data_IF_695611291391
#
_entry.id   IF_695611291391
#
_cell.length_a   1.000
_cell.length_b   1.000
_cell.length_c   1.000
_cell.angle_alpha   90.00
_cell.angle_beta   90.00
_cell.angle_gamma   90.00
#
_symmetry.space_group_name_H-M   'P 1'
#
loop_
_entity.id
_entity.type
_entity.pdbx_description
1 polymer ?
#
# COMPACT_ATOMS: atom_id res chain seq x y z
N UNK A 1 -19.68 -58.85 13.40
CA UNK A 1 -20.38 -57.37 13.06
C UNK A 1 -20.34 -56.73 14.62
N UNK A 2 -19.19 -55.66 13.62
CA UNK A 2 -18.95 -54.31 15.14
C UNK A 2 -18.20 -54.85 15.85
N UNK A 3 -17.31 -54.18 16.68
CA UNK A 3 -16.49 -52.40 16.20
C UNK A 3 -15.45 -52.16 17.10
N UNK A 4 -14.43 -51.75 17.12
CA UNK A 4 -13.62 -51.52 17.89
C UNK A 4 -12.06 -50.57 17.32
N UNK A 5 -12.26 -49.45 17.33
CA UNK A 5 -11.00 -48.53 16.41
C UNK A 5 -9.99 -48.57 17.48
N UNK A 6 -8.79 -48.70 17.00
CA UNK A 6 -7.54 -48.15 17.36
C UNK A 6 -7.46 -46.34 17.61
N UNK A 7 -7.28 -46.06 18.36
CA UNK A 7 -7.06 -44.35 18.21
C UNK A 7 -6.39 -44.03 17.74
N UNK A 8 -6.62 -42.44 17.05
CA UNK A 8 -5.84 -41.66 16.07
C UNK A 8 -5.60 -40.34 16.88
N UNK A 9 -4.46 -40.10 17.41
CA UNK A 9 -4.41 -39.08 18.03
C UNK A 9 -4.01 -38.18 16.75
N UNK A 10 -5.06 -36.69 16.85
CA UNK A 10 -4.89 -35.64 15.63
C UNK A 10 -3.25 -34.91 16.79
N UNK A 11 -1.93 -34.88 16.20
CA UNK A 11 -1.33 -34.05 16.09
C UNK A 11 -1.71 -32.64 15.55
N UNK A 12 -2.08 -31.53 16.30
CA UNK A 12 -2.56 -30.27 16.13
C UNK A 12 -1.27 -29.59 15.96
N UNK A 13 -1.71 -29.02 14.71
CA UNK A 13 -0.22 -28.39 14.17
C UNK A 13 -1.15 -26.85 14.09
N UNK A 14 -0.09 -26.37 15.52
CA UNK A 14 -0.31 -25.16 15.86
C UNK A 14 0.57 -24.19 14.95
N UNK A 15 -0.59 -22.96 14.00
CA UNK A 15 0.06 -22.08 13.28
C UNK A 15 1.08 -21.12 14.41
N UNK A 16 2.32 -21.69 13.67
CA UNK A 16 3.21 -20.86 14.21
C UNK A 16 3.09 -19.23 14.08
N UNK A 17 2.76 -18.36 14.99
CA UNK A 17 2.26 -17.10 14.86
C UNK A 17 4.43 -16.39 14.78
N UNK A 18 4.43 -16.34 13.37
CA UNK A 18 5.70 -15.46 12.82
C UNK A 18 5.38 -14.60 13.51
N UNK A 19 6.34 -13.37 14.72
CA UNK A 19 5.84 -12.43 14.77
C UNK A 19 6.94 -10.97 13.68
N UNK A 20 5.77 -10.93 13.36
CA UNK A 20 6.20 -9.60 12.57
C UNK A 20 6.85 -8.27 13.30
N UNK A 21 8.36 -8.73 13.04
CA UNK A 21 9.44 -7.40 13.49
C UNK A 21 9.07 -6.12 12.37
N UNK A 22 8.05 -5.53 12.69
CA UNK A 22 7.98 -4.05 11.54
C UNK A 22 9.44 -3.52 11.71
N UNK A 23 10.06 -2.83 10.90
CA UNK A 23 11.37 -2.34 10.83
C UNK A 23 10.76 -0.48 10.97
N UNK A 24 9.84 -0.10 11.44
CA UNK A 24 9.12 0.87 11.70
C UNK A 24 9.93 1.96 12.51
N UNK A 25 10.69 2.22 12.42
CA UNK A 25 11.58 3.59 13.38
C UNK A 25 9.64 4.98 13.66
N UNK A 26 10.16 4.51 15.01
CA UNK A 26 8.82 4.88 16.09
C UNK A 26 9.39 6.20 16.62
N UNK A 27 8.46 7.36 15.70
CA UNK A 27 9.71 8.81 16.32
C UNK A 27 9.00 9.40 17.58
N UNK A 28 10.17 9.74 18.04
CA UNK A 28 10.34 9.84 19.51
C UNK A 28 9.10 11.73 19.35
N UNK A 29 7.93 11.71 19.63
CA UNK A 29 7.06 12.62 20.28
C UNK A 29 7.60 13.06 21.41
N UNK A 30 8.17 14.74 21.38
CA UNK A 30 8.63 15.08 22.65
C UNK A 30 7.64 16.29 23.39
N UNK A 31 6.89 16.67 22.81
CA UNK A 31 5.48 17.15 23.27
C UNK A 31 4.26 17.19 23.04
N UNK A 32 3.33 17.10 23.79
CA UNK A 32 2.08 17.21 23.75
C UNK A 32 1.16 17.62 23.18
N UNK A 33 0.68 17.18 21.68
CA UNK A 33 -0.50 17.99 20.82
C UNK A 33 -1.60 18.37 21.03
N UNK A 34 -2.37 18.23 22.28
CA UNK A 34 -3.30 18.69 23.16
C UNK A 34 -2.88 20.27 23.99
N UNK A 35 -1.59 20.32 24.83
CA UNK A 35 -1.60 20.46 25.76
C UNK A 35 0.04 21.48 25.99
N UNK A 36 0.80 21.32 24.83
CA UNK A 36 2.07 21.70 24.90
C UNK A 36 3.14 20.98 25.74
N UNK A 37 3.09 20.24 26.66
CA UNK A 37 3.57 19.48 27.62
C UNK A 37 4.46 18.54 27.09
N UNK A 38 5.33 18.29 28.21
CA UNK A 38 6.22 17.29 27.66
C UNK A 38 5.66 15.70 27.82
N UNK A 39 6.48 14.68 27.02
CA UNK A 39 6.34 13.54 27.09
C UNK A 39 7.20 12.75 27.72
N UNK A 40 6.77 11.44 28.50
CA UNK A 40 7.74 10.74 29.06
C UNK A 40 7.45 9.35 27.70
N UNK A 41 8.27 8.49 27.92
CA UNK A 41 8.12 6.88 26.70
C UNK A 41 8.33 5.77 27.38
N UNK A 42 7.50 4.74 27.63
CA UNK A 42 7.01 4.12 28.65
C UNK A 42 5.76 3.12 27.96
N UNK A 43 6.20 1.62 28.10
CA UNK A 43 5.23 0.65 27.62
C UNK A 43 3.84 0.91 29.14
N UNK A 44 2.76 1.12 28.68
CA UNK A 44 1.46 1.26 29.60
C UNK A 44 1.33 -0.26 30.26
N UNK A 45 1.16 -0.44 31.73
CA UNK A 45 0.44 -1.72 32.15
C UNK A 45 -0.63 -2.24 31.31
N UNK A 46 -0.52 -3.65 30.83
CA UNK A 46 -1.18 -4.17 29.84
C UNK A 46 -0.94 -3.59 28.49
N UNK A 47 -0.47 -3.09 27.97
CA UNK A 47 0.45 -3.08 26.61
C UNK A 47 1.76 -3.42 26.27
N UNK A 48 1.91 -3.98 25.17
CA UNK A 48 3.36 -4.34 24.62
C UNK A 48 4.02 -3.19 23.96
N UNK A 49 3.91 -2.20 23.90
CA UNK A 49 4.23 -1.52 23.02
C UNK A 49 4.58 0.03 23.34
N UNK A 50 5.93 0.45 22.98
CA UNK A 50 5.97 1.73 23.63
C UNK A 50 5.06 2.86 23.13
N UNK A 51 5.02 3.90 24.12
CA UNK A 51 3.94 5.15 24.00
C UNK A 51 4.46 6.33 23.92
N UNK A 52 4.23 7.02 23.88
CA UNK A 52 4.86 8.43 24.22
C UNK A 52 3.07 9.48 25.27
N UNK A 53 3.53 9.64 26.19
CA UNK A 53 2.69 9.82 27.41
C UNK A 53 2.94 11.00 27.76
N UNK A 54 2.09 12.04 27.83
CA UNK A 54 1.64 13.82 28.41
C UNK A 54 2.13 13.67 29.65
N UNK A 55 3.44 13.85 29.95
CA UNK A 55 3.65 13.80 31.85
C UNK A 55 2.46 15.36 32.93
N UNK A 56 2.00 15.91 31.63
CA UNK A 56 1.07 17.36 32.26
C UNK A 56 -0.65 16.64 32.27
N UNK A 57 -0.92 16.23 31.22
CA UNK A 57 -2.56 15.98 31.08
C UNK A 57 -3.01 14.31 31.37
N UNK A 58 -1.37 13.36 31.27
CA UNK A 58 -1.90 11.87 30.85
C UNK A 58 -2.45 11.44 29.70
N UNK A 59 -2.32 11.91 29.05
CA UNK A 59 -3.09 11.23 27.00
C UNK A 59 -1.95 10.71 26.37
N UNK A 60 -2.08 10.10 26.05
CA UNK A 60 -1.27 8.78 25.23
C UNK A 60 -1.35 10.05 23.75
N UNK A 61 0.16 10.07 22.82
CA UNK A 61 -0.05 10.13 21.32
C UNK A 61 0.38 9.10 21.17
N UNK A 62 -0.65 8.74 20.06
CA UNK A 62 -1.17 7.89 19.52
C UNK A 62 0.15 7.91 17.97
N UNK A 63 0.82 7.02 17.34
CA UNK A 63 1.61 6.75 16.18
C UNK A 63 0.25 5.71 15.12
N UNK A 64 0.27 6.37 14.33
CA UNK A 64 -0.78 5.53 13.23
C UNK A 64 0.28 5.51 12.00
N UNK A 65 -0.06 4.59 11.42
CA UNK A 65 0.30 4.41 10.15
C UNK A 65 -0.60 5.10 8.89
N UNK A 66 0.00 5.85 7.86
CA UNK A 66 -0.71 6.22 7.02
C UNK A 66 -1.35 5.50 6.09
N UNK A 67 -2.50 5.12 5.53
CA UNK A 67 -2.57 4.61 4.16
C UNK A 67 -3.04 5.35 3.52
N UNK A 68 -2.38 4.99 1.67
CA UNK A 68 -2.17 5.08 0.51
C UNK A 68 -2.92 4.40 -0.33
N UNK A 69 -3.75 5.05 -0.76
CA UNK A 69 -4.83 4.10 -1.70
C UNK A 69 -4.86 4.76 -3.60
N UNK A 70 -5.01 4.09 -4.49
CA UNK A 70 -4.58 4.77 -5.77
C UNK A 70 -5.10 3.68 -6.51
N UNK A 71 -5.06 3.81 -8.31
CA UNK A 71 -6.01 3.07 -8.79
C UNK A 71 -4.69 2.41 -10.19
N UNK A 72 -4.65 0.94 -10.83
CA UNK A 72 -4.62 0.26 -12.13
C UNK A 72 -5.59 0.63 -12.90
N UNK A 73 -5.12 1.66 -13.63
CA UNK A 73 -6.51 1.87 -14.72
C UNK A 73 -6.29 0.78 -15.96
N UNK A 74 -7.06 0.36 -16.37
CA UNK A 74 -7.29 -0.75 -18.16
C UNK A 74 -7.99 0.14 -18.86
N UNK A 75 -7.70 0.11 -20.16
CA UNK A 75 -8.26 0.55 -21.28
C UNK A 75 -7.77 -0.12 -22.59
N UNK A 76 -8.23 -1.14 -23.03
CA UNK A 76 -8.26 -1.93 -24.12
C UNK A 76 -6.61 -2.25 -24.51
N UNK A 77 -6.56 -2.94 -23.41
CA UNK A 77 -5.25 -4.22 -23.25
C UNK A 77 -3.95 -2.47 -22.72
N UNK A 78 -4.01 -1.58 -22.17
CA UNK A 78 -3.16 -0.73 -22.18
C UNK A 78 -3.94 -0.58 -20.43
N UNK A 79 -2.41 0.43 -19.58
CA UNK A 79 -2.60 1.47 -18.34
C UNK A 79 -2.60 2.79 -18.60
N UNK A 80 -3.28 2.92 -17.66
CA UNK A 80 -2.99 4.69 -17.37
C UNK A 80 -1.79 4.69 -16.24
N UNK A 81 -0.98 5.77 -16.88
CA UNK A 81 0.52 5.83 -15.86
C UNK A 81 0.11 7.17 -15.42
N UNK A 82 0.79 8.16 -14.92
CA UNK A 82 1.17 9.52 -14.30
C UNK A 82 2.44 9.95 -13.98
N UNK A 83 3.02 10.57 -14.72
CA UNK A 83 4.28 11.54 -14.70
C UNK A 83 4.32 12.25 -13.70
N UNK A 84 4.66 12.19 -12.31
CA UNK A 84 5.32 13.19 -11.25
C UNK A 84 5.83 14.86 -11.40
N UNK A 85 4.74 15.71 -11.13
CA UNK A 85 5.32 16.99 -11.15
C UNK A 85 5.75 17.52 -9.52
N UNK A 86 5.79 16.32 -8.37
CA UNK A 86 6.18 16.88 -7.54
C UNK A 86 6.98 15.80 -6.76
N UNK A 87 8.07 16.42 -5.86
CA UNK A 87 8.85 15.38 -4.83
C UNK A 87 8.05 14.63 -3.60
N UNK A 88 8.76 13.16 -3.50
CA UNK A 88 9.88 12.44 -4.21
C UNK A 88 9.32 12.15 -5.39
N UNK A 89 10.67 11.77 -5.93
CA UNK A 89 10.54 11.00 -7.58
C UNK A 89 9.42 12.06 -8.37
N UNK A 90 10.25 12.95 -8.30
CA UNK A 90 9.72 13.83 -10.27
C UNK A 90 9.97 13.75 -11.29
N UNK A 91 9.47 13.82 -12.15
CA UNK A 91 9.90 13.05 -13.60
C UNK A 91 9.52 11.63 -13.94
N UNK A 92 9.41 11.05 -12.32
CA UNK A 92 9.01 9.35 -13.10
C UNK A 92 7.83 8.89 -12.77
N UNK A 93 7.44 7.66 -13.52
CA UNK A 93 5.79 7.48 -13.77
C UNK A 93 4.83 6.50 -12.24
N UNK A 94 3.75 6.69 -12.09
CA UNK A 94 3.46 6.09 -11.18
C UNK A 94 2.05 5.56 -11.47
N UNK A 95 0.90 4.90 -10.83
CA UNK A 95 -0.28 4.99 -10.85
C UNK A 95 -0.75 6.38 -10.03
N UNK A 96 -2.40 6.46 -10.24
CA UNK A 96 -2.61 7.54 -9.32
C UNK A 96 -3.02 7.16 -8.22
N UNK A 97 -2.65 7.71 -6.92
CA UNK A 97 -2.63 7.36 -5.86
C UNK A 97 -2.19 8.69 -4.37
N UNK A 98 -2.70 8.63 -3.41
CA UNK A 98 -2.40 9.64 -2.52
C UNK A 98 -2.77 9.11 -1.60
N UNK A 99 -3.23 9.70 -0.40
CA UNK A 99 -3.20 9.27 1.00
C UNK A 99 -5.08 9.31 1.40
N UNK A 100 -5.41 8.46 2.08
CA UNK A 100 -6.83 8.31 2.60
C UNK A 100 -6.90 9.21 3.45
N UNK A 101 -8.27 9.99 3.32
CA UNK A 101 -8.48 11.32 3.98
C UNK A 101 -9.53 10.87 5.17
N UNK A 102 -9.91 11.43 6.58
CA UNK A 102 -10.53 11.43 7.25
C UNK A 102 -12.12 11.46 6.76
N UNK A 103 -12.91 10.36 6.81
CA UNK A 103 -14.53 10.55 6.30
C UNK A 103 -14.58 9.40 5.14
N UNK A 104 -13.53 9.37 4.37
CA UNK A 104 -13.91 8.61 3.26
C UNK A 104 -13.41 7.19 3.00
N UNK A 105 -13.90 5.93 2.79
CA UNK A 105 -13.67 4.59 2.40
C UNK A 105 -12.48 4.90 1.33
N UNK A 106 -11.23 3.77 1.18
CA UNK A 106 -10.46 3.41 0.31
C UNK A 106 -11.32 3.57 -0.95
N UNK A 107 -12.18 3.17 -1.12
CA UNK A 107 -13.00 3.30 -2.87
C UNK A 107 -12.95 4.91 -3.29
N UNK A 108 -13.51 5.51 -2.02
CA UNK A 108 -13.72 7.20 -2.74
C UNK A 108 -12.12 7.68 -2.50
N UNK A 109 -11.28 7.28 -1.76
CA UNK A 109 -10.04 7.80 -1.97
C UNK A 109 -9.41 7.70 -3.53
N UNK A 110 -9.53 6.48 -3.80
CA UNK A 110 -8.31 6.22 -4.80
C UNK A 110 -9.34 6.77 -6.05
N UNK A 111 -10.83 6.77 -6.19
CA UNK A 111 -11.72 7.69 -7.31
C UNK A 111 -11.20 9.29 -6.94
N UNK A 112 -11.13 9.78 -6.05
CA UNK A 112 -10.68 11.14 -6.13
C UNK A 112 -9.37 11.57 -6.25
N UNK A 113 -8.20 10.56 -5.96
CA UNK A 113 -6.76 11.09 -6.41
C UNK A 113 -6.54 10.71 -8.05
N UNK A 114 -7.75 9.77 -8.23
CA UNK A 114 -7.83 9.16 -9.93
C UNK A 114 -8.39 10.16 -10.40
N UNK A 115 -9.11 11.09 -9.65
CA UNK A 115 -9.72 12.03 -10.44
C UNK A 115 -8.55 13.93 -10.50
N UNK A 116 -7.90 13.78 -9.48
CA UNK A 116 -7.22 14.99 -8.76
C UNK A 116 -5.92 15.04 -9.52
N UNK A 117 -5.60 13.53 -9.91
CA UNK A 117 -4.17 13.53 -10.94
C UNK A 117 -4.07 13.45 -12.36
N UNK A 118 -5.04 13.04 -12.62
CA UNK A 118 -5.64 12.66 -14.30
C UNK A 118 -6.74 12.89 -14.78
N UNK A 119 -7.83 13.77 -13.83
CA UNK A 119 -8.90 13.85 -14.19
C UNK A 119 -9.95 12.59 -14.93
N UNK A 120 -9.78 11.18 -14.39
CA UNK A 120 -9.92 10.14 -14.87
C UNK A 120 -11.59 9.79 -13.90
N UNK A 121 -12.75 9.36 -14.28
CA UNK A 121 -13.81 9.02 -13.90
C UNK A 121 -13.95 7.33 -13.76
N UNK A 122 -13.73 6.58 -12.19
CA UNK A 122 -13.48 4.53 -12.31
C UNK A 122 -14.77 4.81 -11.09
N UNK A 123 -14.55 3.19 -10.67
CA UNK A 123 -15.48 2.40 -9.69
C UNK A 123 -15.02 1.28 -9.00
N UNK A 124 -14.81 1.86 -7.80
CA UNK A 124 -13.05 1.15 -6.86
C UNK A 124 -13.57 0.47 -5.48
N UNK A 125 -12.27 -0.08 -4.66
CA UNK A 125 -12.73 -0.39 -3.35
C UNK A 125 -11.54 -0.67 -2.58
N UNK A 126 -10.35 -1.50 -2.18
CA UNK A 126 -8.35 -1.74 -2.19
C UNK A 126 -8.12 -1.84 -3.16
N UNK A 127 -6.72 -1.12 -3.79
CA UNK A 127 -5.48 -0.94 -4.89
C UNK A 127 -6.50 -1.85 -6.33
N UNK A 128 -6.47 -0.73 -7.21
CA UNK A 128 -7.45 -1.44 -8.33
C UNK A 128 -7.02 -2.13 -9.65
N UNK A 129 -7.34 -3.07 -9.67
CA UNK A 129 -8.23 -2.97 -11.14
C UNK A 129 -9.08 -2.02 -11.71
N UNK A 130 -9.32 -0.51 -12.20
CA UNK A 130 -10.69 -0.29 -12.71
C UNK A 130 -10.25 -0.04 -14.26
N UNK A 131 -11.82 -0.23 -14.54
CA UNK A 131 -11.83 0.03 -16.05
C UNK A 131 -11.80 1.74 -16.71
N UNK A 132 -11.02 1.83 -17.78
CA UNK A 132 -11.72 3.66 -18.36
C UNK A 132 -12.80 3.70 -18.72
N UNK A 133 -13.99 4.83 -18.40
CA UNK A 133 -15.05 4.55 -18.96
C UNK A 133 -15.14 5.52 -20.22
N UNK A 134 -14.21 6.68 -20.36
CA UNK A 134 -14.31 7.13 -21.97
C UNK A 134 -12.62 7.70 -21.70
N UNK A 135 -12.24 7.88 -22.92
CA UNK A 135 -10.79 8.58 -23.43
C UNK A 135 -10.39 10.01 -22.82
N UNK A 136 -11.60 10.87 -22.41
CA UNK A 136 -11.42 12.19 -21.60
C UNK A 136 -10.40 12.10 -20.21
N UNK A 137 -9.01 12.23 -20.31
CA UNK A 137 -8.79 12.19 -19.27
C UNK A 137 -7.04 13.34 -19.75
N UNK A 138 -6.43 14.02 -18.55
CA UNK A 138 -5.67 15.11 -18.48
C UNK A 138 -4.97 15.15 -17.60
N UNK A 139 -3.74 15.28 -17.23
CA UNK A 139 -2.74 15.62 -16.68
C UNK A 139 -3.25 16.45 -15.31
N UNK A 140 -3.66 16.18 -14.24
CA UNK A 140 -3.52 17.34 -12.85
C UNK A 140 -2.65 18.18 -12.38
N UNK A 141 -2.64 18.75 -11.50
CA UNK A 141 -1.51 19.91 -11.25
C UNK A 141 -0.47 18.99 -10.44
N UNK A 142 -0.14 17.54 -10.21
CA UNK A 142 0.26 17.32 -9.48
C UNK A 142 1.40 16.01 -10.81
N UNK A 143 0.82 16.15 -12.15
CA UNK A 143 1.38 15.79 -12.95
C UNK A 143 2.10 16.24 -14.25
N UNK A 144 3.14 16.13 -14.45
CA UNK A 144 3.93 16.69 -16.12
C UNK A 144 2.58 15.95 -17.38
N UNK A 145 2.66 15.11 -16.85
CA UNK A 145 2.23 14.27 -18.12
C UNK A 145 0.92 12.85 -17.64
N UNK A 146 -0.06 12.42 -17.94
CA UNK A 146 -0.50 10.88 -17.98
C UNK A 146 -1.21 10.49 -19.67
N UNK A 147 -0.81 9.59 -19.81
CA UNK A 147 -1.06 8.47 -20.74
C UNK A 147 -1.31 6.91 -20.78
N UNK A 148 -2.12 6.59 -21.33
CA UNK A 148 -1.80 5.03 -21.91
C UNK A 148 -0.82 4.64 -22.46
N UNK A 149 -0.66 2.99 -21.47
CA UNK A 149 0.63 2.76 -22.27
C UNK A 149 0.48 1.29 -22.47
N UNK A 150 1.00 0.76 -23.88
CA UNK A 150 0.49 -0.84 -24.35
C UNK A 150 1.49 -1.68 -23.11
N UNK A 151 1.11 -3.12 -22.42
CA UNK A 151 1.59 -3.92 -21.65
C UNK A 151 3.25 -3.94 -21.58
N UNK A 152 3.73 -3.87 -23.27
CA UNK A 152 5.07 -4.03 -23.45
C UNK A 152 5.78 -2.80 -23.53
N UNK A 153 4.85 -1.53 -23.36
CA UNK A 153 6.06 -0.51 -23.60
C UNK A 153 5.36 -0.01 -22.09
N UNK A 154 5.50 -0.29 -20.85
CA UNK A 154 5.44 0.21 -19.76
C UNK A 154 6.41 0.26 -19.48
N UNK A 155 7.34 1.47 -19.17
CA UNK A 155 8.52 1.83 -18.83
C UNK A 155 9.16 1.34 -17.22
N UNK A 156 9.50 0.47 -17.04
CA UNK A 156 9.43 -0.35 -16.08
C UNK A 156 10.69 -0.03 -15.64
N UNK A 157 11.40 0.53 -15.80
CA UNK A 157 12.99 1.88 -15.38
C UNK A 157 12.69 2.91 -14.91
N UNK A 158 11.74 3.63 -15.36
CA UNK A 158 11.15 5.04 -14.96
C UNK A 158 10.18 4.90 -13.85
N UNK A 159 10.05 3.69 -13.23
CA UNK A 159 8.80 3.97 -12.16
C UNK A 159 9.11 4.47 -11.18
N UNK A 160 8.04 5.15 -10.24
CA UNK A 160 8.57 5.99 -9.14
C UNK A 160 9.08 4.98 -7.79
N UNK A 161 7.65 3.79 -7.36
CA UNK A 161 7.72 3.81 -6.43
C UNK A 161 7.82 1.89 -6.52
N UNK A 162 8.41 0.87 -5.99
CA UNK A 162 8.16 -0.05 -5.79
C UNK A 162 6.67 -1.25 -5.82
N UNK A 163 5.85 -0.21 -4.68
CA UNK A 163 5.07 -1.16 -4.67
C UNK A 163 3.99 -0.61 -5.92
N UNK A 164 4.12 0.14 -7.22
CA UNK A 164 3.96 0.07 -8.41
C UNK A 164 4.58 -0.38 -9.16
N UNK A 165 5.55 -1.12 -9.43
CA UNK A 165 6.87 -2.11 -10.07
C UNK A 165 5.75 -3.28 -9.82
N UNK A 166 5.77 -3.56 -8.39
CA UNK A 166 5.04 -5.30 -8.04
C UNK A 166 3.63 -5.24 -8.64
N UNK A 167 2.76 -4.40 -8.56
CA UNK A 167 1.38 -4.27 -8.77
C UNK A 167 1.15 -4.34 -10.43
N UNK A 168 2.16 -3.68 -10.78
CA UNK A 168 2.18 -3.79 -12.54
C UNK A 168 2.62 -5.03 -13.11
N UNK A 169 3.74 -5.62 -12.56
CA UNK A 169 4.07 -7.12 -12.58
C UNK A 169 3.33 -8.57 -12.40
N UNK A 170 2.23 -8.20 -10.89
CA UNK A 170 1.49 -9.41 -10.87
C UNK A 170 0.08 -9.24 -12.06
N UNK A 171 -0.26 -7.90 -12.30
CA UNK A 171 -1.20 -7.77 -13.08
C UNK A 171 -0.67 -8.35 -14.39
N UNK A 172 0.14 -8.28 -14.81
CA UNK A 172 1.23 -8.77 -15.99
C UNK A 172 1.02 -10.41 -15.54
N UNK A 173 1.44 -10.86 -14.97
CA UNK A 173 1.35 -12.95 -14.52
C UNK A 173 0.12 -12.80 -14.48
N UNK A 174 -0.92 -12.64 -14.01
CA UNK A 174 -2.72 -12.76 -13.96
C UNK A 174 -3.11 -12.84 -15.23
N UNK A 175 -2.38 -12.03 -16.33
CA UNK A 175 -3.08 -11.95 -17.57
C UNK A 175 -2.48 -12.70 -18.40
N UNK A 176 -1.27 -13.30 -18.30
CA UNK A 176 -0.67 -14.35 -18.58
C UNK A 176 -1.22 -15.58 -18.47
N UNK A 177 -1.88 -15.55 -17.10
CA UNK A 177 -2.60 -16.96 -16.46
C UNK A 177 -4.11 -16.99 -16.92
N UNK A 178 -4.57 -16.24 -17.48
CA UNK A 178 -5.93 -15.52 -18.02
C UNK A 178 -7.15 -15.59 -17.23
N UNK A 179 -6.12 -15.01 -15.80
CA UNK A 179 -7.02 -15.42 -14.74
C UNK A 179 -6.45 -13.74 -13.53
N UNK A 180 -7.06 -12.98 -13.63
CA UNK A 180 -7.10 -12.05 -12.32
C UNK A 180 -7.55 -12.49 -10.84
N UNK A 181 -6.53 -12.08 -9.92
CA UNK A 181 -6.80 -12.43 -8.70
C UNK A 181 -7.16 -11.50 -7.78
N UNK A 182 -7.27 -11.23 -6.82
CA UNK A 182 -6.76 -10.55 -5.69
C UNK A 182 -5.05 -10.83 -5.06
N UNK A 183 -4.29 -9.59 -5.22
CA UNK A 183 -3.24 -9.76 -4.29
C UNK A 183 -3.39 -9.20 -2.91
N UNK A 184 -2.84 -10.00 -1.98
CA UNK A 184 -1.85 -9.04 -0.71
C UNK A 184 -0.56 -9.52 -0.14
N UNK A 185 0.10 -8.30 0.40
CA UNK A 185 2.07 -9.10 0.54
C UNK A 185 2.24 -7.77 1.26
N UNK A 186 3.34 -8.21 1.51
CA UNK A 186 4.38 -6.67 2.23
C UNK A 186 5.22 -6.65 1.08
N UNK A 187 5.46 -5.69 0.89
CA UNK A 187 7.22 -5.15 -0.01
C UNK A 187 8.09 -4.88 1.79
N UNK A 188 8.89 -5.42 1.80
CA UNK A 188 9.81 -5.24 2.59
C UNK A 188 11.40 -4.47 1.74
N UNK A 189 11.56 -3.02 2.06
CA UNK A 189 12.65 -2.63 1.37
C UNK A 189 13.91 -3.26 1.63
N UNK A 190 15.04 -4.13 0.93
CA UNK A 190 16.03 -4.45 1.30
C UNK A 190 17.24 -3.55 2.46
N UNK A 191 17.67 -3.82 3.84
CA UNK A 191 18.75 -3.18 4.07
C UNK A 191 19.72 -2.39 3.41
N UNK A 192 19.97 -1.57 3.52
CA UNK A 192 21.22 -0.87 3.02
C UNK A 192 21.18 -0.23 1.84
N UNK A 193 19.93 -0.36 0.84
CA UNK A 193 19.08 -0.23 -0.42
C UNK A 193 18.31 1.38 -0.38
N UNK A 194 18.98 2.05 -1.29
CA UNK A 194 18.29 3.20 -1.42
C UNK A 194 16.88 2.91 -1.73
N UNK A 195 16.03 3.88 -0.27
CA UNK A 195 14.74 4.31 -0.68
C UNK A 195 14.12 4.53 -2.06
N UNK A 196 14.69 5.14 -3.14
CA UNK A 196 14.16 5.07 -4.44
C UNK A 196 14.50 3.86 -5.38
N UNK A 197 15.41 3.13 -4.67
CA UNK A 197 15.65 1.54 -5.51
C UNK A 197 14.33 1.15 -6.05
N UNK A 198 13.56 0.78 -6.77
CA UNK A 198 12.14 0.21 -7.11
C UNK A 198 12.64 -1.56 -7.10
N UNK A 199 13.66 -1.72 -7.32
CA UNK A 199 13.88 -3.28 -7.36
C UNK A 199 14.43 -3.89 -6.02
N UNK A 200 14.96 -2.80 -5.28
CA UNK A 200 15.47 -3.90 -3.95
C UNK A 200 14.57 -3.76 -3.03
N UNK A 201 13.53 -4.65 -2.98
CA UNK A 201 12.85 -5.45 -1.87
C UNK A 201 12.76 -6.84 -2.08
N UNK A 202 11.91 -7.24 -0.58
CA UNK A 202 11.44 -8.76 -0.75
C UNK A 202 9.90 -8.45 -0.40
N UNK A 203 9.09 -9.56 -1.20
CA UNK A 203 7.51 -9.64 -1.31
C UNK A 203 7.01 -10.81 -0.21
N UNK A 204 7.06 -10.45 0.71
CA UNK A 204 6.18 -11.29 2.01
C UNK A 204 5.05 -11.35 2.10
N UNK A 205 4.49 -12.35 2.44
CA UNK A 205 2.83 -12.84 2.87
C UNK A 205 2.62 -12.99 1.16
N UNK A 206 2.17 -13.61 0.08
CA UNK A 206 2.35 -12.79 -1.20
C UNK A 206 0.99 -14.36 -1.19
N UNK A 207 -0.21 -13.51 -0.94
CA UNK A 207 -1.74 -14.38 -0.85
C UNK A 207 -2.12 -14.41 -2.51
N UNK A 208 -2.54 -15.73 -3.18
CA UNK A 208 -3.24 -15.73 -4.11
C UNK A 208 -4.42 -16.52 -3.95
N UNK A 209 -5.94 -15.88 -3.33
CA UNK A 209 -6.89 -16.70 -3.21
C UNK A 209 -7.48 -16.66 -4.59
#
# INVERSE_FOLDING_TARGET
MSSSLPGSDPVANSPTFVSVQSAGDVRKIKFCQWCGGPTKHEIPDGEEKLRAICTHCGKIAYQNPKMVVGCLIEHEGKVLLCKRNIQPSHGLWTLPAGYLEVGESAAQGAMRETWEEAGATVETYVIFLAKLKNLHFAPGPESLECRLFALDEIPFDSLAFSSIYVTLNLYLEDLKKGKLKFHYGTINKRPGSSPSDIRAFSLDYHLQP
#
